data_IF_071158333337
#
_entry.id   IF_071158333337
#
_cell.length_a   1.000
_cell.length_b   1.000
_cell.length_c   1.000
_cell.angle_alpha   90.00
_cell.angle_beta   90.00
_cell.angle_gamma   90.00
#
_symmetry.space_group_name_H-M   'P 1'
#
loop_
_entity.id
_entity.type
_entity.pdbx_description
1 polymer ?
#
# COMPACT_ATOMS: atom_id res chain seq x y z
N UNK A 1 2.48 -4.25 -10.04
CA UNK A 1 1.98 -3.19 -9.48
C UNK A 1 2.90 -2.50 -8.48
N UNK A 2 2.68 -1.63 -8.00
CA UNK A 2 3.37 -1.28 -6.45
C UNK A 2 1.94 -0.69 -5.66
N UNK A 3 2.31 -1.34 -4.31
CA UNK A 3 1.25 -0.78 -3.55
C UNK A 3 2.65 0.27 -2.40
N UNK A 4 2.48 0.88 -1.52
CA UNK A 4 2.66 1.83 -0.64
C UNK A 4 2.11 2.33 0.31
N UNK A 5 2.13 3.15 1.24
CA UNK A 5 1.90 4.23 1.73
C UNK A 5 1.67 5.31 1.11
N UNK A 6 0.22 6.30 1.62
CA UNK A 6 -0.18 7.42 1.01
C UNK A 6 0.80 8.71 2.28
N UNK A 7 0.62 9.72 2.18
CA UNK A 7 1.40 10.94 2.57
C UNK A 7 0.65 10.61 3.85
N UNK A 8 -0.47 10.66 4.28
CA UNK A 8 -0.67 10.97 5.73
C UNK A 8 -0.32 9.45 6.47
N UNK A 9 0.54 8.56 5.82
CA UNK A 9 1.23 7.57 6.68
C UNK A 9 0.86 6.85 6.95
N UNK A 10 -0.40 5.95 6.47
CA UNK A 10 -0.97 5.01 7.08
C UNK A 10 -1.85 4.66 8.50
N UNK A 11 -2.70 3.83 8.56
CA UNK A 11 -3.34 3.93 9.75
C UNK A 11 -3.03 4.00 10.61
N UNK A 12 -1.47 4.58 10.78
CA UNK A 12 -0.52 5.02 12.30
C UNK A 12 -0.28 6.54 12.16
N UNK A 13 -0.31 7.01 10.68
CA UNK A 13 -0.19 8.15 10.83
C UNK A 13 1.54 9.15 10.87
N UNK A 14 2.40 7.14 10.99
CA UNK A 14 4.14 7.67 10.94
C UNK A 14 4.58 8.27 9.76
N UNK A 15 5.43 9.44 10.62
CA UNK A 15 6.27 10.46 9.55
C UNK A 15 7.15 9.29 8.43
N UNK A 16 7.71 8.28 8.51
CA UNK A 16 8.43 7.01 7.56
C UNK A 16 7.61 6.77 7.07
N UNK A 17 6.64 6.42 7.48
CA UNK A 17 5.46 5.63 6.37
C UNK A 17 4.99 6.77 5.58
N UNK A 18 4.87 7.67 5.59
CA UNK A 18 4.58 9.50 4.91
C UNK A 18 5.99 9.36 3.81
N UNK A 19 6.59 9.36 4.24
CA UNK A 19 8.62 9.53 3.43
C UNK A 19 8.59 8.60 2.49
N UNK A 20 8.24 6.98 3.08
CA UNK A 20 8.19 6.11 2.60
C UNK A 20 7.39 6.00 1.19
N UNK A 21 6.44 6.23 1.58
CA UNK A 21 5.01 6.69 0.50
C UNK A 21 5.33 6.91 -0.94
N UNK A 22 5.60 8.96 -0.38
CA UNK A 22 6.32 9.56 -1.14
C UNK A 22 7.40 9.41 -1.96
N UNK A 23 8.75 8.97 -1.33
CA UNK A 23 9.63 8.27 -2.48
C UNK A 23 9.05 6.93 -3.41
N UNK A 24 8.50 6.16 -2.53
CA UNK A 24 7.73 5.26 -3.35
C UNK A 24 6.76 5.68 -4.53
N UNK A 25 6.13 6.57 -4.44
CA UNK A 25 5.51 7.29 -5.63
C UNK A 25 6.10 7.86 -6.48
N UNK A 26 7.05 8.64 -6.35
CA UNK A 26 8.09 8.97 -7.16
C UNK A 26 9.04 7.94 -8.01
N UNK A 27 9.15 7.12 -7.43
CA UNK A 27 10.11 5.78 -7.98
C UNK A 27 9.19 5.70 -8.80
N UNK A 28 7.54 5.38 -8.73
CA UNK A 28 6.64 4.67 -9.59
C UNK A 28 6.60 5.50 -10.76
N UNK A 29 6.61 6.65 -10.68
CA UNK A 29 6.63 7.63 -11.83
C UNK A 29 8.08 7.38 -12.53
N UNK A 30 8.97 7.28 -11.82
CA UNK A 30 10.56 7.44 -13.26
C UNK A 30 11.09 5.92 -13.45
N UNK A 31 10.61 4.88 -12.53
CA UNK A 31 11.07 3.89 -13.01
C UNK A 31 10.94 3.31 -14.56
N UNK A 32 10.02 3.76 -15.12
CA UNK A 32 9.74 3.39 -16.99
C UNK A 32 10.47 4.60 -17.50
N UNK A 33 11.24 5.41 -17.00
CA UNK A 33 11.69 6.52 -18.00
C UNK A 33 13.16 6.23 -17.97
N UNK A 34 13.81 6.21 -19.54
CA UNK A 34 14.86 5.76 -19.94
C UNK A 34 16.08 7.24 -20.11
N UNK A 35 15.50 8.43 -19.17
CA UNK A 35 16.43 9.70 -18.69
C UNK A 35 16.13 9.90 -17.13
N UNK A 36 16.02 8.85 -16.46
CA UNK A 36 16.19 9.22 -15.41
C UNK A 36 16.89 8.19 -14.80
N UNK A 37 17.66 8.99 -13.49
CA UNK A 37 19.33 7.73 -12.80
C UNK A 37 20.03 7.23 -13.77
N UNK A 38 20.55 7.75 -14.75
CA UNK A 38 21.35 7.41 -16.23
C UNK A 38 22.41 6.38 -15.19
N UNK A 39 23.09 6.33 -13.57
CA UNK A 39 23.83 6.10 -13.28
C UNK A 39 23.70 4.77 -13.11
N UNK A 40 22.27 4.21 -13.04
CA UNK A 40 21.35 2.75 -12.89
C UNK A 40 21.33 2.33 -14.11
N UNK A 41 20.78 3.43 -15.38
CA UNK A 41 20.72 2.56 -16.22
C UNK A 41 22.44 2.10 -17.29
N UNK A 42 23.12 2.93 -17.05
CA UNK A 42 24.65 2.17 -17.24
C UNK A 42 25.35 1.09 -16.57
N UNK A 43 24.68 1.21 -15.76
CA UNK A 43 24.70 -0.17 -14.45
C UNK A 43 23.91 -1.48 -15.13
N UNK A 44 23.36 -1.05 -16.04
CA UNK A 44 22.62 -2.35 -16.88
C UNK A 44 20.97 -2.35 -16.37
N UNK A 45 20.58 -1.26 -15.53
CA UNK A 45 18.85 -1.53 -14.75
C UNK A 45 17.84 -1.39 -16.44
N UNK A 46 17.10 -1.82 -16.57
CA UNK A 46 16.25 -1.55 -17.90
C UNK A 46 15.19 -0.30 -16.83
N UNK A 47 14.68 0.24 -17.54
CA UNK A 47 13.51 0.88 -17.11
C UNK A 47 12.43 -0.72 -17.07
N UNK A 48 11.46 -0.09 -16.04
CA UNK A 48 10.42 -0.72 -15.85
C UNK A 48 9.22 -0.26 -15.88
N UNK A 49 7.98 -0.10 -16.29
CA UNK A 49 6.74 1.27 -15.97
C UNK A 49 5.91 -0.02 -15.55
N UNK A 50 5.85 0.31 -14.14
CA UNK A 50 4.56 -0.41 -13.23
C UNK A 50 3.22 0.03 -13.90
N UNK A 51 2.55 -0.72 -14.06
CA UNK A 51 1.03 -0.44 -14.42
C UNK A 51 0.09 0.53 -13.34
N UNK A 52 0.29 0.42 -11.93
CA UNK A 52 -0.38 0.16 -11.48
C UNK A 52 0.26 1.08 -9.75
N UNK A 53 -0.66 2.13 -9.17
CA UNK A 53 -0.30 2.06 -7.72
C UNK A 53 -0.54 2.75 -7.25
N UNK A 54 -1.04 1.92 -5.96
CA UNK A 54 -2.26 1.85 -4.57
C UNK A 54 -1.26 2.36 -3.36
N UNK A 55 -2.14 3.56 -2.98
CA UNK A 55 -1.99 3.41 -1.29
C UNK A 55 -2.72 3.15 -0.55
N UNK A 56 -2.19 2.06 0.57
CA UNK A 56 -3.08 1.83 1.26
C UNK A 56 -4.02 2.79 2.60
N UNK A 57 -5.08 2.41 2.51
CA UNK A 57 -5.90 3.42 3.12
C UNK A 57 -6.67 2.43 4.13
N UNK A 58 -7.63 3.32 5.02
CA UNK A 58 -8.65 2.75 5.71
C UNK A 58 -9.63 3.72 6.24
N UNK A 59 -11.25 2.84 6.78
CA UNK A 59 -12.39 3.41 6.89
C UNK A 59 -12.49 3.95 8.56
N UNK A 60 -11.07 3.72 9.03
CA UNK A 60 -10.86 4.03 10.43
C UNK A 60 -9.55 4.24 11.02
N UNK A 61 -9.62 5.03 12.12
CA UNK A 61 -8.54 5.43 12.98
C UNK A 61 -8.72 4.57 13.74
N UNK A 62 -7.12 4.48 14.26
CA UNK A 62 -6.79 3.69 15.74
C UNK A 62 -7.21 4.02 16.91
N UNK A 63 -7.84 3.81 17.62
CA UNK A 63 -7.98 4.43 19.07
C UNK A 63 -6.68 5.38 19.61
N UNK A 64 -7.23 6.45 20.68
CA UNK A 64 -5.94 7.25 21.00
C UNK A 64 -5.05 7.70 20.00
N UNK A 65 -5.34 7.60 18.57
CA UNK A 65 -4.37 8.31 17.83
C UNK A 65 -5.01 9.77 17.67
N UNK A 66 -3.81 11.07 17.01
CA UNK A 66 -4.34 11.82 16.65
C UNK A 66 -5.38 11.89 14.76
N UNK A 67 -6.20 12.17 14.84
CA UNK A 67 -6.92 12.36 13.68
C UNK A 67 -5.60 12.44 12.15
N UNK A 68 -6.34 11.34 11.25
CA UNK A 68 -6.07 11.32 9.70
C UNK A 68 -6.74 10.84 8.67
N UNK A 69 -7.01 11.49 7.81
CA UNK A 69 -7.41 12.29 6.66
C UNK A 69 -7.24 10.89 5.64
N UNK A 70 -8.13 9.72 5.79
CA UNK A 70 -7.57 8.64 5.02
C UNK A 70 -8.21 8.66 3.39
N UNK A 71 -7.76 8.52 2.25
CA UNK A 71 -8.07 8.59 1.26
C UNK A 71 -9.18 7.71 1.12
N UNK A 72 -10.19 8.32 -0.11
CA UNK A 72 -11.33 6.77 0.22
C UNK A 72 -10.97 5.82 -0.91
N UNK A 73 -11.15 4.35 -0.33
CA UNK A 73 -11.01 3.53 -1.31
C UNK A 73 -11.87 3.34 -2.43
N UNK A 74 -10.80 2.89 -3.30
CA UNK A 74 -11.23 2.44 -4.76
C UNK A 74 -10.94 1.11 -5.04
N UNK A 75 -10.17 0.75 -4.17
CA UNK A 75 -9.96 -1.27 -4.02
C UNK A 75 -10.17 -1.68 -2.56
N UNK A 76 -10.98 -2.74 -2.48
CA UNK A 76 -11.33 -3.28 -1.44
C UNK A 76 -10.88 -4.88 -1.58
N UNK A 77 -9.87 -5.34 -1.20
CA UNK A 77 -9.73 -7.44 -1.08
C UNK A 77 -10.21 -7.97 0.54
N UNK A 78 -10.91 -8.61 -0.03
CA UNK A 78 -11.54 -9.79 1.03
C UNK A 78 -10.02 -10.65 1.39
N UNK A 79 -10.26 -10.82 2.42
CA UNK A 79 -9.13 -11.38 2.94
C UNK A 79 -9.12 -12.52 4.24
N UNK A 80 -10.62 -12.13 4.63
CA UNK A 80 -10.97 -13.12 5.91
C UNK A 80 -10.67 -14.56 6.18
N UNK A 81 -10.33 -15.50 5.04
CA UNK A 81 -9.74 -16.21 4.94
C UNK A 81 -8.36 -16.42 5.47
N UNK A 82 -7.32 -15.20 5.50
CA UNK A 82 -5.82 -15.32 5.68
C UNK A 82 -5.95 -14.56 6.97
N UNK A 83 -6.85 -13.95 7.42
CA UNK A 83 -6.79 -13.21 9.11
C UNK A 83 -6.20 -13.87 9.78
N UNK A 84 -6.20 -15.66 9.99
CA UNK A 84 -5.29 -16.08 10.66
C UNK A 84 -3.74 -16.19 10.64
N UNK A 85 -3.34 -16.13 9.41
CA UNK A 85 -2.23 -16.27 8.79
C UNK A 85 -1.68 -14.78 8.52
N UNK A 86 -2.50 -13.54 8.86
CA UNK A 86 -1.97 -12.36 9.00
C UNK A 86 -1.88 -12.21 10.45
N UNK A 87 -2.44 -12.91 11.15
CA UNK A 87 -2.06 -12.71 12.50
C UNK A 87 -0.51 -13.34 13.14
N UNK A 88 -0.45 -14.56 12.65
CA UNK A 88 0.52 -14.97 13.01
C UNK A 88 1.66 -15.06 12.02
N UNK A 89 1.68 -14.35 11.24
CA UNK A 89 2.32 -13.52 10.58
C UNK A 89 3.37 -12.31 11.12
N UNK A 90 1.98 -11.27 12.00
CA UNK A 90 2.45 -10.13 12.71
C UNK A 90 3.31 -10.60 14.06
N UNK A 91 3.02 -11.74 14.47
CA UNK A 91 3.45 -12.71 15.94
C UNK A 91 4.61 -13.04 15.76
N UNK A 92 5.19 -13.37 14.39
CA UNK A 92 6.66 -13.77 14.16
C UNK A 92 7.85 -12.77 14.41
N UNK A 93 7.43 -11.21 13.91
CA UNK A 93 8.17 -10.00 14.98
C UNK A 93 7.86 -10.10 16.12
N UNK A 94 9.10 -10.76 16.97
CA UNK A 94 8.71 -11.11 18.36
C UNK A 94 9.55 -9.58 18.80
N UNK A 95 10.35 -9.18 18.53
CA UNK A 95 10.84 -7.66 19.04
C UNK A 95 9.98 -6.49 19.02
N UNK A 96 8.38 -6.65 18.53
CA UNK A 96 7.03 -6.25 18.50
C UNK A 96 6.23 -6.54 19.40
N UNK A 97 6.34 -7.73 20.16
CA UNK A 97 5.39 -8.18 20.88
C UNK A 97 4.32 -7.42 22.21
N UNK A 98 5.17 -5.68 22.59
CA UNK A 98 3.93 -5.05 22.82
C UNK A 98 3.05 -4.78 21.99
N UNK A 99 3.19 -4.85 21.10
CA UNK A 99 1.66 -4.54 19.99
C UNK A 99 0.95 -5.37 19.44
N UNK A 100 1.46 -7.00 19.94
CA UNK A 100 0.55 -7.95 19.20
C UNK A 100 -0.83 -7.42 19.98
N UNK A 101 -1.53 -7.26 21.15
CA UNK A 101 -2.63 -7.03 21.70
C UNK A 101 -3.40 -6.55 20.77
N UNK A 102 -3.17 -5.53 20.88
CA UNK A 102 -3.63 -4.01 19.95
C UNK A 102 -3.76 -4.95 18.48
N UNK A 103 -2.78 -5.10 17.77
CA UNK A 103 -3.14 -5.55 16.51
C UNK A 103 -3.69 -6.36 16.43
N UNK A 104 -3.72 -7.77 16.84
CA UNK A 104 -5.07 -8.82 16.77
C UNK A 104 -6.29 -8.41 17.57
N UNK A 105 -6.50 -7.65 18.52
CA UNK A 105 -8.15 -6.87 18.56
C UNK A 105 -8.11 -6.13 16.93
N UNK A 106 -7.60 -5.17 16.49
CA UNK A 106 -8.14 -4.26 15.60
C UNK A 106 -8.32 -5.25 14.54
N UNK A 107 -7.31 -6.32 13.93
CA UNK A 107 -7.33 -7.16 12.58
C UNK A 107 -8.92 -8.16 12.98
N UNK A 108 -8.48 -8.37 14.06
CA UNK A 108 -10.60 -9.22 14.59
C UNK A 108 -11.57 -8.49 14.29
N UNK A 109 -11.20 -7.49 14.45
CA UNK A 109 -12.87 -6.32 14.08
C UNK A 109 -12.54 -5.41 12.76
N UNK A 110 -11.70 -5.55 11.78
CA UNK A 110 -11.84 -5.01 10.96
C UNK A 110 -11.22 -5.47 9.49
N UNK A 111 -10.10 -6.80 10.18
CA UNK A 111 -9.24 -7.02 9.14
C UNK A 111 -9.54 -8.15 8.15
N UNK A 112 -10.72 -8.07 7.99
CA UNK A 112 -11.12 -9.11 7.16
C UNK A 112 -11.44 -8.76 6.10
N UNK A 113 -10.66 -7.21 5.57
CA UNK A 113 -10.90 -6.20 4.30
C UNK A 113 -9.33 -5.52 4.48
N UNK A 114 -8.86 -5.61 3.14
CA UNK A 114 -7.63 -4.30 3.26
C UNK A 114 -8.11 -3.68 2.13
N UNK A 115 -7.54 -2.23 2.65
CA UNK A 115 -8.51 -0.95 1.75
C UNK A 115 -7.19 -0.33 0.89
N UNK A 116 -7.66 -0.02 -0.21
CA UNK A 116 -6.77 0.92 -1.17
C UNK A 116 -7.28 1.70 -2.10
N UNK A 117 -6.16 2.51 -2.53
CA UNK A 117 -6.23 3.92 -2.94
C UNK A 117 -5.46 3.84 -4.36
N UNK A 118 -6.25 4.14 -5.72
CA UNK A 118 -5.78 3.65 -7.22
C UNK A 118 -4.93 5.46 -6.98
N UNK A 119 -3.63 5.33 -6.60
CA UNK A 119 -3.15 6.96 -6.44
C UNK A 119 -2.81 7.12 -8.84
N UNK A 120 -2.50 5.56 -8.96
CA UNK A 120 -2.04 6.24 -10.53
C UNK A 120 -2.29 4.59 -11.15
N UNK A 121 -2.48 5.38 -12.33
CA UNK A 121 -2.54 4.46 -13.65
C UNK A 121 -2.07 4.34 -14.65
N UNK A 122 -1.24 3.60 -15.39
CA UNK A 122 -0.29 3.47 -16.68
C UNK A 122 -1.09 3.99 -17.53
N UNK A 123 -2.53 3.51 -17.69
CA UNK A 123 -3.61 4.08 -19.00
C UNK A 123 -4.35 4.83 -18.24
N UNK A 124 -4.97 5.89 -18.89
CA UNK A 124 -6.36 6.41 -18.86
C UNK A 124 -7.36 5.80 -18.52
N UNK A 125 -8.02 5.51 -17.58
CA UNK A 125 -9.41 4.87 -17.46
C UNK A 125 -9.77 5.90 -16.16
N UNK A 126 -11.31 5.55 -16.05
CA UNK A 126 -12.15 5.88 -15.05
C UNK A 126 -12.08 5.01 -13.64
N UNK A 127 -11.79 5.94 -12.46
CA UNK A 127 -11.92 5.12 -10.65
C UNK A 127 -13.19 4.28 -10.82
N UNK A 128 -12.93 3.17 -10.83
CA UNK A 128 -14.05 1.67 -10.64
C UNK A 128 -13.76 1.15 -9.10
N UNK A 129 -14.19 0.60 -8.55
CA UNK A 129 -14.72 -0.85 -6.97
C UNK A 129 -13.62 -1.61 -7.69
N UNK A 130 -12.52 -1.89 -7.23
CA UNK A 130 -11.92 -3.10 -7.53
C UNK A 130 -12.08 -3.95 -6.67
N UNK A 131 -12.31 -5.58 -6.48
CA UNK A 131 -11.74 -6.57 -5.45
C UNK A 131 -10.89 -7.39 -6.19
N UNK A 132 -9.91 -6.81 -6.47
CA UNK A 132 -8.94 -7.55 -7.39
C UNK A 132 -7.57 -6.52 -7.71
N UNK A 133 -6.54 -6.34 -7.24
CA UNK A 133 -5.79 -5.37 -7.41
C UNK A 133 -4.56 -5.52 -8.82
N UNK A 134 -5.01 -6.87 -9.28
CA UNK A 134 -4.50 -7.24 -10.91
C UNK A 134 -5.69 -7.01 -11.67
N UNK A 135 -6.77 -6.70 -11.43
CA UNK A 135 -7.80 -6.45 -12.84
C UNK A 135 -7.08 -5.57 -13.65
N UNK A 136 -7.21 -6.16 -14.32
CA UNK A 136 -6.51 -4.92 -16.49
C UNK A 136 -5.25 -5.15 -15.77
N UNK A 137 -4.58 -5.53 -14.76
CA UNK A 137 -2.89 -6.12 -15.55
C UNK A 137 -2.50 -6.53 -16.79
N UNK A 138 -1.31 -6.20 -17.25
CA UNK A 138 -1.25 -7.01 -18.70
C UNK A 138 0.37 -7.44 -18.41
N UNK A 139 0.24 -8.86 -18.83
CA UNK A 139 1.50 -9.25 -18.72
C UNK A 139 2.78 -8.60 -20.16
N UNK A 140 3.73 -7.74 -19.69
CA UNK A 140 5.11 -7.13 -20.73
C UNK A 140 6.14 -9.07 -20.75
#
# INVERSE_FOLDING_TARGET
>A
MLLTFGAEGGITGHPDHSMAGIFATLAFHWAGRSNRYADQLEAGVVPHRTQKLYHGTSEFALPNRQPINFPPASAIIDIGDHVETKIAAFKAHTTQSPLFPLFEENIRKHGAQEMFHLAAHSHADHASHETDLFAGIKEN
#
